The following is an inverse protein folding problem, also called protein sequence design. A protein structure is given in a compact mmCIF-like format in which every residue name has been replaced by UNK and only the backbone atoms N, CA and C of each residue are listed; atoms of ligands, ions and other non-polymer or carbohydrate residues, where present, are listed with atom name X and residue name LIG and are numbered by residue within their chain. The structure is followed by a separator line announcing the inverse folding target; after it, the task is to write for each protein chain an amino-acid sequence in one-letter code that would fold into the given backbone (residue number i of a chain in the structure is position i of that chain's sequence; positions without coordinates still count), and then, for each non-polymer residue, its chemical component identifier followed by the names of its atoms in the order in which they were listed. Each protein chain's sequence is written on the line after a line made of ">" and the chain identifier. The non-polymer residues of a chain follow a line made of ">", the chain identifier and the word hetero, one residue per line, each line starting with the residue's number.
data_IF_367182191726
#
_entry.id   IF_367182191726
#
_cell.length_a   1.000
_cell.length_b   1.000
_cell.length_c   1.000
_cell.angle_alpha   90.00
_cell.angle_beta   90.00
_cell.angle_gamma   90.00
#
_symmetry.space_group_name_H-M   'P 1'
#
loop_
_entity.id
_entity.type
_entity.pdbx_description
1 polymer ?
#
# COMPACT_ATOMS: atom_id res chain seq x y z
N UNK A 1 5.35 -8.57 -15.79
CA UNK A 1 4.65 -8.55 -14.28
C UNK A 1 4.88 -6.82 -13.70
N UNK A 2 4.40 -6.32 -13.72
CA UNK A 2 5.00 -5.02 -13.34
C UNK A 2 4.90 -4.68 -12.36
N UNK A 3 5.75 -4.71 -11.49
CA UNK A 3 5.79 -4.87 -9.63
C UNK A 3 5.11 -3.05 -9.55
N UNK A 4 4.39 -3.15 -9.25
CA UNK A 4 3.68 -1.69 -8.46
C UNK A 4 5.26 -0.34 -8.44
N UNK A 5 5.65 0.22 -8.78
CA UNK A 5 6.54 0.84 -8.65
C UNK A 5 6.19 2.35 -8.07
N UNK A 6 4.86 2.80 -7.73
CA UNK A 6 4.84 4.38 -7.49
C UNK A 6 5.20 3.91 -5.97
N UNK A 7 5.86 5.24 -5.94
CA UNK A 7 7.05 5.55 -4.78
C UNK A 7 5.91 5.83 -3.28
N UNK A 8 5.52 4.25 -3.11
CA UNK A 8 4.87 4.38 -1.46
C UNK A 8 6.05 4.69 -0.64
N UNK A 9 7.38 4.80 -1.00
CA UNK A 9 8.34 5.63 0.10
C UNK A 9 8.20 7.24 -0.34
N UNK A 10 7.77 7.78 -1.33
CA UNK A 10 7.64 9.11 -1.77
C UNK A 10 6.11 9.77 -1.32
N UNK A 11 5.59 9.03 -0.90
CA UNK A 11 4.09 9.34 -0.47
C UNK A 11 4.28 10.29 0.99
N UNK A 12 3.35 10.92 1.62
CA UNK A 12 3.61 11.37 2.52
C UNK A 12 2.87 10.09 3.56
N UNK A 13 3.00 10.44 4.85
CA UNK A 13 2.34 9.70 6.26
C UNK A 13 1.19 9.39 6.03
N UNK A 14 0.23 10.52 6.11
CA UNK A 14 -1.33 10.60 5.97
C UNK A 14 -1.83 9.99 4.55
N UNK A 15 -0.92 9.84 3.30
CA UNK A 15 -1.47 9.37 2.55
C UNK A 15 -1.33 7.37 2.58
N UNK A 16 -0.46 6.90 2.87
CA UNK A 16 0.18 5.59 3.78
C UNK A 16 -1.16 5.61 4.85
N UNK A 17 -1.39 5.97 5.60
CA UNK A 17 -2.70 5.96 6.52
C UNK A 17 -3.83 5.48 5.62
N UNK A 18 -4.24 6.17 4.75
CA UNK A 18 -5.70 6.50 3.61
C UNK A 18 -5.34 5.01 3.23
N UNK A 19 -3.92 4.90 2.60
CA UNK A 19 -4.24 3.36 1.35
C UNK A 19 -4.26 1.86 3.05
N UNK A 20 -3.67 2.59 3.84
CA UNK A 20 -4.19 1.49 4.83
C UNK A 20 -4.83 1.25 5.53
N UNK A 21 -5.77 2.66 5.31
CA UNK A 21 -7.34 2.51 6.05
C UNK A 21 -8.36 1.74 4.48
N UNK A 22 -7.48 1.77 3.85
CA UNK A 22 -8.50 1.53 2.34
C UNK A 22 -8.48 0.08 1.84
N UNK A 23 -7.01 -0.72 2.12
CA UNK A 23 -6.67 -2.22 2.99
C UNK A 23 -7.39 -2.23 3.82
N UNK A 24 -8.00 -1.96 4.81
CA UNK A 24 -8.12 -1.90 6.02
C UNK A 24 -7.23 -2.52 6.65
N UNK A 25 -6.04 -2.16 6.50
CA UNK A 25 -4.74 -2.63 7.77
C UNK A 25 -4.71 -1.29 8.47
N UNK A 26 -4.09 -1.80 9.66
CA UNK A 26 -3.80 -1.42 10.83
C UNK A 26 -2.90 0.53 10.36
N UNK A 27 -3.60 1.37 11.06
CA UNK A 27 -2.71 2.93 10.28
C UNK A 27 -1.89 2.97 11.56
N UNK A 28 -1.53 2.18 12.51
CA UNK A 28 -0.77 2.72 13.49
C UNK A 28 0.22 2.81 13.24
N UNK A 29 1.46 3.42 14.05
CA UNK A 29 3.10 3.59 14.08
C UNK A 29 3.48 4.17 13.36
N UNK A 30 4.73 4.03 12.40
CA UNK A 30 5.44 5.32 11.52
C UNK A 30 5.66 4.66 10.47
N UNK A 31 6.04 5.84 9.28
CA UNK A 31 5.76 5.46 7.91
C UNK A 31 6.55 4.31 7.03
N UNK A 32 7.52 3.81 7.65
CA UNK A 32 8.05 2.56 7.33
C UNK A 32 7.34 1.53 7.57
N UNK A 33 6.90 1.54 8.90
CA UNK A 33 6.02 0.23 8.70
C UNK A 33 4.35 0.02 8.21
N UNK A 34 4.05 1.54 7.71
CA UNK A 34 2.87 1.34 6.82
C UNK A 34 3.10 1.05 5.52
N UNK A 35 4.80 1.39 4.61
CA UNK A 35 4.67 1.19 3.63
C UNK A 35 5.43 -0.64 3.84
N UNK A 36 6.01 -0.87 4.63
CA UNK A 36 5.89 -2.50 4.87
C UNK A 36 4.82 -3.75 5.06
N UNK A 37 3.24 -3.02 5.76
CA UNK A 37 1.88 -3.59 5.93
C UNK A 37 1.54 -3.49 4.94
N UNK A 38 1.54 -2.26 4.02
CA UNK A 38 1.10 -2.17 2.42
C UNK A 38 1.49 -2.76 1.60
N UNK A 39 3.15 -3.14 1.31
CA UNK A 39 3.64 -4.23 0.88
C UNK A 39 3.93 -5.95 1.09
N UNK A 40 3.49 -6.24 2.13
CA UNK A 40 3.48 -7.14 2.53
C UNK A 40 1.78 -7.44 2.08
N UNK A 41 0.91 -7.07 2.07
CA UNK A 41 -0.47 -7.27 1.93
C UNK A 41 -0.34 -7.38 0.28
N UNK A 42 0.16 -6.51 -0.51
CA UNK A 42 0.60 -6.45 -2.01
C UNK A 42 1.27 -7.70 -2.39
N UNK A 43 2.07 -7.94 -1.65
CA UNK A 43 2.43 -9.65 -1.74
C UNK A 43 1.69 -10.77 -1.39
N UNK A 44 0.86 -10.73 -0.27
CA UNK A 44 -0.15 -12.31 0.13
C UNK A 44 -1.14 -11.35 -1.26
N UNK A 45 -1.64 -10.79 -1.78
CA UNK A 45 -2.65 -10.71 -2.48
C UNK A 45 -2.42 -10.11 -3.90
N UNK A 46 -1.48 -11.28 -5.04
CA UNK A 46 -1.33 -10.66 -6.17
C UNK A 46 -2.37 -10.40 -6.89
N UNK A 47 -3.34 -10.60 -6.44
CA UNK A 47 -4.75 -10.37 -7.43
C UNK A 47 -5.33 -8.87 -7.16
N UNK A 48 -4.65 -8.16 -5.96
CA UNK A 48 -5.51 -6.82 -5.68
C UNK A 48 -4.44 -5.73 -6.09
N UNK A 49 -3.14 -6.25 -7.25
CA UNK A 49 -2.25 -5.59 -8.00
C UNK A 49 -3.30 -5.20 -9.48
N UNK A 50 -4.09 -6.40 -9.41
CA UNK A 50 -5.18 -6.37 -10.25
C UNK A 50 -6.28 -5.52 -10.94
N UNK A 51 -6.73 -5.46 -9.80
CA UNK A 51 -7.82 -4.53 -8.76
C UNK A 51 -7.69 -2.98 -9.70
N UNK A 52 -9.21 -2.93 -10.36
CA UNK A 52 -9.49 -1.65 -10.61
C UNK A 52 -9.04 -0.63 -9.61
N UNK A 53 -9.02 -1.00 -7.96
CA UNK A 53 -9.47 -0.09 -7.02
C UNK A 53 -7.83 0.41 -6.66
N UNK A 54 -6.70 -0.02 -7.11
CA UNK A 54 -5.71 0.07 -6.24
C UNK A 54 -4.56 -0.03 -7.61
N UNK A 55 -4.92 -0.16 -9.22
CA UNK A 55 -4.18 0.26 -10.25
C UNK A 55 -4.43 1.69 -10.11
N UNK A 56 -3.12 1.89 -10.09
CA UNK A 56 -2.76 3.46 -10.05
C UNK A 56 -2.52 4.22 -9.17
N UNK A 57 -2.56 3.91 -7.60
CA UNK A 57 -2.55 3.73 -6.47
C UNK A 57 -0.75 4.77 -6.39
#
# INVERSE_FOLDING_TARGET
>A
TQVFNGSLTSKNKTDLEDIADALKLPIDGVKSVLIFRITDHFGQYPRLKEDPLFIGL
#
